data_IF_524495613377
#
_entry.id   IF_524495613377
#
_cell.length_a   1.000
_cell.length_b   1.000
_cell.length_c   1.000
_cell.angle_alpha   90.00
_cell.angle_beta   90.00
_cell.angle_gamma   90.00
#
_symmetry.space_group_name_H-M   'P 1'
#
loop_
_entity.id
_entity.type
_entity.pdbx_description
1 polymer ?
#
# COMPACT_ATOMS: atom_id res chain seq x y z
N UNK A 1 43.83 55.54 -41.81
CA UNK A 1 43.61 54.18 -41.93
C UNK A 1 43.55 53.59 -40.77
N UNK A 2 42.86 54.31 -39.29
CA UNK A 2 43.03 53.39 -38.31
C UNK A 2 41.30 53.26 -37.61
N UNK A 3 40.66 52.92 -38.43
CA UNK A 3 39.23 52.75 -37.66
C UNK A 3 38.23 51.18 -38.63
N UNK A 4 39.23 50.31 -39.65
CA UNK A 4 38.90 49.45 -40.06
C UNK A 4 39.55 48.35 -39.18
N UNK A 5 40.57 48.51 -38.47
CA UNK A 5 41.05 47.38 -37.45
C UNK A 5 40.62 47.17 -36.36
N UNK A 6 39.73 47.95 -35.79
CA UNK A 6 38.72 48.37 -34.44
C UNK A 6 37.68 47.10 -34.43
N UNK A 7 36.85 46.97 -36.47
CA UNK A 7 35.74 46.13 -36.06
C UNK A 7 35.64 44.58 -36.07
N UNK A 8 37.19 44.56 -36.52
CA UNK A 8 37.83 42.91 -36.78
C UNK A 8 38.17 42.06 -35.28
N UNK A 9 37.98 43.18 -34.55
CA UNK A 9 38.45 42.47 -33.24
C UNK A 9 37.46 41.98 -32.58
N UNK A 10 35.94 43.02 -32.61
CA UNK A 10 34.98 41.95 -32.21
C UNK A 10 34.40 40.88 -32.72
N UNK A 11 34.89 40.79 -34.02
CA UNK A 11 34.09 39.78 -34.66
C UNK A 11 34.76 38.16 -34.28
N UNK A 12 35.83 37.85 -33.02
CA UNK A 12 36.27 36.68 -32.46
C UNK A 12 36.02 36.85 -30.91
N UNK A 13 34.53 37.40 -30.87
CA UNK A 13 34.71 37.19 -29.19
C UNK A 13 33.27 35.95 -29.70
N UNK A 14 33.35 35.73 -31.17
CA UNK A 14 31.88 35.10 -31.18
C UNK A 14 32.61 33.34 -31.29
N UNK A 15 33.22 32.92 -30.65
CA UNK A 15 33.43 31.67 -29.72
C UNK A 15 33.33 31.02 -28.70
N UNK A 16 32.43 30.84 -28.52
CA UNK A 16 31.94 30.30 -27.00
C UNK A 16 32.86 28.69 -27.46
N UNK A 17 34.23 28.99 -26.74
CA UNK A 17 34.86 27.41 -26.43
C UNK A 17 33.57 26.96 -25.70
N UNK A 18 32.58 26.23 -25.69
CA UNK A 18 32.28 24.84 -25.25
C UNK A 18 33.57 24.17 -25.26
N UNK A 19 34.22 23.95 -23.92
CA UNK A 19 35.01 23.34 -23.75
C UNK A 19 34.05 22.50 -23.07
N UNK A 20 34.27 21.33 -23.64
CA UNK A 20 33.70 19.68 -23.64
C UNK A 20 35.28 19.82 -22.59
N UNK A 21 34.85 19.49 -21.45
CA UNK A 21 35.17 18.93 -20.12
C UNK A 21 33.50 18.11 -20.26
N UNK A 22 34.57 16.82 -20.48
CA UNK A 22 33.34 16.02 -20.14
C UNK A 22 32.96 15.92 -18.87
N UNK A 23 32.01 16.66 -18.71
CA UNK A 23 30.60 16.38 -17.81
C UNK A 23 30.23 14.91 -17.91
N UNK A 24 31.44 13.78 -16.62
CA UNK A 24 30.92 13.20 -16.80
C UNK A 24 29.23 12.97 -16.84
N UNK A 25 28.26 13.04 -17.66
CA UNK A 25 26.82 13.18 -17.31
C UNK A 25 26.76 11.98 -15.98
N UNK A 26 26.41 12.91 -15.23
CA UNK A 26 26.27 12.48 -13.67
C UNK A 26 25.20 11.26 -13.87
N UNK A 27 25.70 9.86 -13.57
CA UNK A 27 24.86 8.87 -14.20
C UNK A 27 23.03 9.33 -13.55
N UNK A 28 22.19 9.48 -14.33
CA UNK A 28 20.96 9.82 -13.91
C UNK A 28 20.92 8.95 -12.21
N UNK A 29 20.58 10.14 -11.46
CA UNK A 29 20.62 9.12 -10.31
C UNK A 29 19.54 8.14 -9.98
N UNK A 30 20.97 6.96 -10.43
CA UNK A 30 20.42 5.62 -10.47
C UNK A 30 19.18 5.09 -9.70
N UNK A 31 17.94 5.05 -10.71
CA UNK A 31 16.95 5.15 -10.38
C UNK A 31 16.81 4.69 -9.01
N UNK A 32 16.77 5.23 -7.84
CA UNK A 32 16.99 4.54 -7.18
C UNK A 32 15.92 4.18 -6.28
N UNK A 33 15.46 3.14 -6.27
CA UNK A 33 14.24 2.07 -5.58
C UNK A 33 14.40 2.51 -4.27
N UNK A 34 12.93 2.75 -3.91
CA UNK A 34 12.48 2.72 -2.62
C UNK A 34 13.24 1.65 -1.55
N UNK A 35 13.15 1.87 -0.14
CA UNK A 35 13.82 0.66 0.92
C UNK A 35 12.90 -1.02 0.11
N UNK A 36 13.36 -1.89 0.17
CA UNK A 36 12.98 -3.00 -0.08
C UNK A 36 12.04 -3.81 -1.58
N UNK A 37 13.03 -2.83 -2.55
CA UNK A 37 12.83 -3.18 -4.36
C UNK A 37 14.36 -2.58 -4.72
N UNK A 38 14.17 -3.48 -5.35
CA UNK A 38 15.75 -3.37 -6.61
C UNK A 38 15.28 -2.86 -8.13
N UNK A 39 15.94 -2.45 -8.76
CA UNK A 39 15.70 -2.14 -10.14
C UNK A 39 16.01 -3.23 -10.95
N UNK A 40 15.02 -3.45 -12.02
CA UNK A 40 14.78 -4.71 -12.86
C UNK A 40 14.57 -3.80 -14.70
N UNK A 41 15.80 -4.51 -15.13
CA UNK A 41 15.33 -3.64 -17.26
C UNK A 41 13.96 -4.35 -17.39
N UNK A 42 13.24 -5.35 -17.16
CA UNK A 42 12.51 -6.08 -17.46
C UNK A 42 11.23 -6.54 -16.29
N UNK A 43 11.07 -5.69 -15.66
CA UNK A 43 9.87 -5.36 -14.76
C UNK A 43 8.92 -6.07 -15.09
N UNK A 44 7.75 -7.25 -14.73
CA UNK A 44 6.66 -7.21 -14.82
C UNK A 44 5.64 -5.85 -14.31
N UNK A 45 4.90 -5.24 -15.02
CA UNK A 45 3.60 -4.23 -14.36
C UNK A 45 2.54 -4.62 -13.63
N UNK A 46 2.47 -6.10 -13.14
CA UNK A 46 1.63 -6.86 -12.62
C UNK A 46 2.09 -7.06 -11.38
N UNK A 47 2.99 -6.62 -10.74
CA UNK A 47 3.90 -6.57 -9.35
C UNK A 47 2.16 -7.16 -8.37
N UNK A 48 2.28 -7.81 -7.17
CA UNK A 48 1.20 -8.10 -6.19
C UNK A 48 1.02 -6.70 -5.58
N UNK A 49 -0.12 -6.11 -5.42
CA UNK A 49 -0.36 -4.98 -4.30
C UNK A 49 -1.48 -5.22 -3.40
N UNK A 50 -1.18 -4.77 -2.55
CA UNK A 50 -2.07 -4.65 -0.96
C UNK A 50 -3.65 -3.81 -1.49
N UNK A 51 -4.78 -5.18 -1.21
CA UNK A 51 -4.71 -6.13 -0.35
C UNK A 51 -4.62 -7.71 -0.86
N UNK A 52 -4.12 -7.44 -2.01
CA UNK A 52 -3.74 -8.68 -3.08
C UNK A 52 -2.19 -8.81 -3.37
N UNK A 53 -1.31 -9.23 -2.57
CA UNK A 53 -0.06 -9.73 -2.47
C UNK A 53 0.39 -10.64 -3.22
N UNK A 54 -0.73 -11.61 -4.25
CA UNK A 54 -0.52 -12.11 -4.78
C UNK A 54 -0.37 -11.50 -6.39
N UNK A 55 0.81 -11.97 -6.98
CA UNK A 55 0.83 -11.03 -8.51
C UNK A 55 -0.10 -11.61 -9.54
N UNK A 56 -0.91 -10.49 -10.39
CA UNK A 56 -2.04 -11.47 -11.36
C UNK A 56 -1.26 -12.42 -12.67
N UNK A 57 -1.20 -14.13 -12.00
CA UNK A 57 -0.51 -14.58 -13.11
C UNK A 57 -0.72 -14.33 -14.98
N UNK A 58 -2.22 -13.68 -14.32
CA UNK A 58 -3.15 -13.36 -16.46
C UNK A 58 -2.92 -12.38 -16.85
N UNK A 59 -2.03 -11.52 -16.02
CA UNK A 59 -1.32 -10.40 -16.49
C UNK A 59 -0.27 -10.12 -17.58
N UNK A 60 -1.12 -10.35 -18.92
CA UNK A 60 0.30 -10.68 -20.11
C UNK A 60 0.15 -9.21 -20.41
N UNK A 61 1.52 -8.74 -20.21
CA UNK A 61 2.09 -7.04 -20.27
C UNK A 61 3.25 -7.50 -21.06
N UNK A 62 3.62 -6.28 -22.00
CA UNK A 62 5.03 -6.01 -22.59
C UNK A 62 5.94 -5.65 -20.85
N UNK A 63 7.02 -6.52 -20.53
CA UNK A 63 7.85 -6.09 -19.17
C UNK A 63 8.68 -4.32 -19.47
N UNK A 64 8.71 -3.50 -18.45
CA UNK A 64 9.39 -2.34 -18.59
C UNK A 64 10.16 -2.13 -17.44
N UNK A 65 11.15 -1.09 -18.07
CA UNK A 65 12.20 -1.06 -16.88
C UNK A 65 11.07 -0.40 -15.51
N UNK A 66 11.72 -0.78 -14.21
CA UNK A 66 10.87 -0.47 -13.13
C UNK A 66 11.49 -0.94 -11.58
N UNK A 67 11.34 -0.26 -10.70
CA UNK A 67 11.28 -1.26 -9.36
C UNK A 67 10.69 -2.26 -9.38
N UNK A 68 10.78 -3.17 -8.88
CA UNK A 68 10.32 -4.77 -8.19
C UNK A 68 10.72 -4.90 -6.83
N UNK A 69 9.51 -5.04 -6.02
CA UNK A 69 9.61 -4.82 -4.45
C UNK A 69 10.38 -6.36 -4.19
N UNK A 70 11.51 -6.31 -3.39
CA UNK A 70 11.99 -7.51 -3.06
C UNK A 70 11.05 -8.89 -2.29
N UNK A 71 11.86 -10.33 -2.44
CA UNK A 71 11.20 -11.46 -2.03
C UNK A 71 10.43 -11.16 -0.32
N UNK A 72 9.21 -11.51 -0.69
CA UNK A 72 8.65 -11.35 1.05
C UNK A 72 7.75 -9.45 1.32
N UNK A 73 8.04 -8.85 0.43
CA UNK A 73 7.80 -7.56 0.24
C UNK A 73 6.45 -7.65 -0.95
N UNK A 74 5.56 -6.43 -0.38
CA UNK A 74 4.12 -6.11 -1.73
C UNK A 74 4.41 -4.68 -1.58
N UNK A 75 3.55 -3.91 -2.74
CA UNK A 75 3.58 -2.85 -2.93
C UNK A 75 2.61 -2.15 -2.58
N UNK A 76 2.76 -1.22 -1.72
CA UNK A 76 1.89 -0.87 -0.96
C UNK A 76 1.52 0.95 -0.93
N UNK A 77 0.70 1.50 -1.51
CA UNK A 77 0.70 3.18 -1.72
C UNK A 77 2.09 3.94 -2.18
N UNK A 78 2.72 3.35 -3.47
CA UNK A 78 4.15 3.50 -3.57
C UNK A 78 5.87 3.48 -2.76
N UNK A 79 5.29 2.19 -2.02
CA UNK A 79 6.42 1.92 -0.62
C UNK A 79 6.17 0.62 -1.05
N UNK A 80 7.30 -0.53 -0.78
CA UNK A 80 7.59 -2.02 -0.59
C UNK A 80 7.34 -1.98 0.72
N UNK A 81 6.14 -2.61 1.05
CA UNK A 81 6.20 -2.98 2.95
C UNK A 81 6.22 -4.89 2.96
N UNK A 82 6.37 -5.15 4.22
CA UNK A 82 6.61 -6.52 4.26
C UNK A 82 5.16 -7.00 4.01
N UNK A 83 4.76 -8.01 3.42
CA UNK A 83 3.70 -9.04 3.31
C UNK A 83 2.35 -8.85 4.27
N UNK A 84 3.33 -9.41 5.58
CA UNK A 84 2.62 -9.74 6.61
C UNK A 84 1.56 -8.12 7.21
N UNK A 85 2.40 -6.92 6.64
CA UNK A 85 1.89 -5.78 6.98
C UNK A 85 0.61 -5.82 6.22
N UNK A 86 0.21 -6.29 5.19
CA UNK A 86 -0.94 -6.21 4.16
C UNK A 86 -1.95 -6.69 4.52
N UNK A 87 -3.36 -6.11 4.67
CA UNK A 87 -4.64 -6.29 5.35
C UNK A 87 -5.37 -6.91 3.95
N UNK A 88 -6.82 -7.46 4.77
CA UNK A 88 -7.38 -8.47 4.01
C UNK A 88 -8.35 -7.57 3.19
N UNK A 89 -8.65 -8.01 1.88
CA UNK A 89 -10.03 -7.70 1.42
C UNK A 89 -11.03 -8.94 1.48
N UNK A 90 -12.10 -8.36 1.71
CA UNK A 90 -13.34 -9.54 2.25
C UNK A 90 -14.18 -8.70 1.94
N UNK A 91 -15.33 -8.94 0.95
CA UNK A 91 -16.51 -8.69 0.71
C UNK A 91 -16.61 -7.23 0.05
N UNK A 92 -15.64 -6.74 -0.64
CA UNK A 92 -15.34 -5.15 -0.48
C UNK A 92 -15.34 -4.46 -0.06
N UNK A 93 -14.30 -5.22 1.49
CA UNK A 93 -14.00 -4.10 2.44
C UNK A 93 -12.93 -4.12 3.02
N UNK A 94 -11.77 -4.13 3.18
CA UNK A 94 -10.68 -3.97 3.75
C UNK A 94 -10.36 -4.05 5.21
N UNK A 95 -9.56 -4.84 5.75
CA UNK A 95 -9.54 -5.39 6.70
C UNK A 95 -7.90 -5.05 7.40
N UNK A 96 -7.51 -4.40 8.62
CA UNK A 96 -6.15 -4.71 8.76
C UNK A 96 -5.58 -5.90 9.04
N UNK A 97 -4.16 -5.91 9.25
CA UNK A 97 -3.08 -6.86 9.59
C UNK A 97 -4.39 -7.58 10.97
N UNK A 98 -4.24 -8.59 11.24
CA UNK A 98 -5.23 -9.39 12.23
C UNK A 98 -6.38 -8.34 12.62
N UNK A 99 -6.77 -8.00 12.38
CA UNK A 99 -8.24 -7.10 12.56
C UNK A 99 -9.35 -7.96 12.55
N UNK A 100 -10.32 -8.56 13.46
CA UNK A 100 -11.30 -9.25 13.87
C UNK A 100 -12.44 -8.57 13.59
N UNK A 101 -13.55 -9.29 12.72
CA UNK A 101 -14.85 -8.51 12.90
C UNK A 101 -16.30 -9.74 13.15
N UNK A 102 -17.34 -9.56 13.56
CA UNK A 102 -18.63 -10.26 13.47
C UNK A 102 -19.30 -10.47 12.20
N UNK A 103 -19.61 -11.44 11.83
CA UNK A 103 -20.45 -11.95 10.55
C UNK A 103 -21.71 -13.05 10.67
N UNK A 104 -22.59 -12.20 9.96
CA UNK A 104 -23.60 -12.90 9.76
C UNK A 104 -24.91 -12.80 10.88
N UNK A 105 -26.18 -13.31 10.56
CA UNK A 105 -27.34 -13.05 11.49
C UNK A 105 -26.42 -13.04 13.14
N UNK A 106 -27.21 -12.39 14.13
CA UNK A 106 -26.49 -12.79 15.35
C UNK A 106 -25.00 -13.14 16.11
N UNK A 107 -24.57 -12.71 14.98
CA UNK A 107 -23.05 -12.52 15.30
C UNK A 107 -22.66 -14.50 15.54
N UNK A 108 -23.05 -15.18 14.45
CA UNK A 108 -22.68 -16.83 14.26
C UNK A 108 -21.13 -17.07 13.98
N UNK A 109 -20.06 -16.06 13.56
CA UNK A 109 -19.18 -16.23 12.88
C UNK A 109 -18.35 -15.35 13.13
N UNK A 110 -17.10 -15.32 14.32
CA UNK A 110 -15.66 -13.95 14.42
C UNK A 110 -14.84 -14.97 13.19
N UNK A 111 -14.45 -13.28 12.20
CA UNK A 111 -13.70 -13.53 10.88
C UNK A 111 -12.41 -12.50 11.64
N UNK A 112 -11.14 -13.20 11.16
CA UNK A 112 -9.59 -12.44 11.35
C UNK A 112 -9.44 -12.27 10.19
N UNK A 113 -8.32 -11.25 9.55
CA UNK A 113 -8.04 -11.42 8.80
C UNK A 113 -6.17 -11.93 9.03
N UNK A 114 -5.91 -13.13 8.45
CA UNK A 114 -5.14 -13.70 8.70
C UNK A 114 -3.82 -13.20 7.87
N UNK A 115 -2.61 -12.92 8.32
CA UNK A 115 -1.70 -12.27 7.49
C UNK A 115 -0.89 -13.17 6.60
N UNK A 116 -0.85 -13.97 7.40
CA UNK A 116 0.03 -15.58 7.16
C UNK A 116 -1.01 -16.14 5.68
N UNK A 117 -2.10 -15.87 5.54
CA UNK A 117 -2.77 -16.63 4.58
C UNK A 117 -3.19 -15.52 3.78
N UNK A 118 -2.85 -14.53 4.02
CA UNK A 118 -3.44 -12.98 2.94
C UNK A 118 -5.05 -13.07 2.83
N UNK A 119 -5.26 -13.27 3.88
CA UNK A 119 -6.91 -13.49 3.88
C UNK A 119 -7.98 -14.05 4.91
N UNK A 120 -9.08 -13.43 4.68
CA UNK A 120 -9.71 -13.53 5.89
C UNK A 120 -10.22 -15.00 6.12
N UNK A 121 -9.82 -15.66 7.69
CA UNK A 121 -10.50 -16.85 8.37
C UNK A 121 -11.66 -16.71 8.57
N UNK A 122 -12.62 -17.64 8.63
CA UNK A 122 -13.91 -17.33 10.14
C UNK A 122 -14.20 -18.66 10.72
N UNK A 123 -14.57 -18.40 11.80
CA UNK A 123 -14.90 -19.86 12.71
C UNK A 123 -16.30 -19.31 13.22
N UNK A 124 -16.84 -20.42 13.39
CA UNK A 124 -18.25 -20.42 14.47
C UNK A 124 -17.71 -19.88 15.91
N UNK A 125 -18.57 -18.66 16.17
CA UNK A 125 -18.67 -18.23 17.59
C UNK A 125 -20.10 -17.44 17.75
N UNK A 126 -20.02 -16.85 19.02
CA UNK A 126 -21.44 -16.05 19.62
C UNK A 126 -21.09 -15.48 20.23
N UNK A 127 -21.71 -14.38 20.67
CA UNK A 127 -21.54 -13.77 21.48
C UNK A 127 -21.86 -14.27 23.12
N UNK A 128 -20.79 -13.72 24.35
CA UNK A 128 -21.25 -14.74 25.44
C UNK A 128 -22.57 -14.43 25.99
N UNK A 129 -23.31 -15.52 26.92
CA UNK A 129 -24.79 -15.15 27.56
C UNK A 129 -25.34 -13.87 28.18
N UNK A 130 -23.94 -13.25 28.41
CA UNK A 130 -24.15 -11.36 28.88
C UNK A 130 -24.22 -10.77 28.01
N UNK A 131 -24.15 -11.14 26.52
CA UNK A 131 -24.13 -9.87 25.38
C UNK A 131 -25.28 -10.21 24.64
N UNK A 132 -25.40 -9.38 23.87
CA UNK A 132 -26.47 -9.27 22.63
C UNK A 132 -25.77 -8.94 21.37
N UNK A 133 -25.93 -9.51 20.61
CA UNK A 133 -25.30 -8.82 18.88
C UNK A 133 -25.63 -8.10 18.34
N UNK A 134 -25.51 -6.90 18.47
CA UNK A 134 -26.00 -5.38 18.00
C UNK A 134 -25.45 -4.86 16.69
N UNK A 135 -26.31 -4.14 15.71
CA UNK A 135 -25.75 -3.44 14.86
C UNK A 135 -25.11 -1.68 14.96
N UNK A 136 -24.27 -1.03 14.59
CA UNK A 136 -24.05 0.11 15.36
C UNK A 136 -23.10 0.63 13.75
N UNK A 137 -23.46 1.17 13.12
CA UNK A 137 -22.73 2.38 12.09
C UNK A 137 -22.50 1.07 10.94
N UNK A 138 -23.73 0.13 10.94
CA UNK A 138 -23.22 -1.08 9.94
C UNK A 138 -22.12 -1.92 10.66
N UNK A 139 -21.54 -2.04 11.31
CA UNK A 139 -20.74 -2.82 12.44
C UNK A 139 -21.66 -3.58 13.22
N UNK A 140 -21.42 -5.53 13.21
CA UNK A 140 -21.92 -6.24 14.12
C UNK A 140 -20.64 -6.19 15.42
N UNK A 141 -21.22 -6.02 16.33
CA UNK A 141 -20.40 -6.43 17.47
C UNK A 141 -21.33 -6.85 18.45
N UNK A 142 -20.76 -7.54 19.40
CA UNK A 142 -21.10 -8.15 20.94
C UNK A 142 -21.14 -7.04 21.97
N UNK A 143 -21.90 -6.84 22.46
CA UNK A 143 -22.01 -5.63 23.53
C UNK A 143 -23.17 -6.38 24.92
N UNK A 144 -22.31 -5.82 25.97
CA UNK A 144 -22.89 -5.78 27.29
C UNK A 144 -24.35 -6.22 26.98
N UNK A 145 -25.57 -6.81 27.81
CA UNK A 145 -26.56 -6.74 27.70
C UNK A 145 -26.77 -5.20 29.08
N UNK A 146 -27.97 -4.48 29.07
CA UNK A 146 -27.74 -3.19 30.07
C UNK A 146 -28.78 -4.19 30.84
N UNK A 147 -27.87 -4.22 31.83
CA UNK A 147 -28.37 -4.71 33.45
C UNK A 147 -29.61 -4.02 33.83
N UNK A 148 -31.09 -4.63 33.20
CA UNK A 148 -31.92 -4.02 34.10
C UNK A 148 -31.25 -4.12 35.74
N UNK A 149 -30.46 -3.27 36.14
CA UNK A 149 -30.96 -3.48 37.49
C UNK A 149 -32.78 -3.37 37.86
N UNK A 150 -33.01 -4.34 39.11
CA UNK A 150 -34.22 -4.70 39.44
C UNK A 150 -34.12 -3.58 40.00
N UNK A 151 -35.10 -2.31 39.49
CA UNK A 151 -35.57 -1.31 40.09
C UNK A 151 -36.63 -2.07 41.37
N UNK A 152 -35.64 -1.78 42.42
CA UNK A 152 -36.49 -1.80 44.28
C UNK A 152 -38.23 -1.66 43.81
N UNK A 153 -39.11 -2.10 43.76
CA UNK A 153 -40.13 -2.21 44.15
C UNK A 153 -40.81 -1.68 44.89
N UNK A 154 -40.30 -0.43 45.38
CA UNK A 154 -40.84 0.22 46.59
C UNK A 154 -42.20 -0.32 46.61
N UNK A 155 -42.73 -0.88 47.16
CA UNK A 155 -44.09 -1.24 47.32
C UNK A 155 -44.06 0.71 48.57
N UNK A 156 -45.09 1.19 48.21
CA UNK A 156 -45.94 2.28 48.92
C UNK A 156 -47.44 1.75 48.95
#
# INVERSE_FOLDING_TARGET
MGFLLLHFALLLLFICPCQAQGEEVTDEPAMNCQPHSHFEECASPCQGTCPFPEPNEYCITVCVEGCVCDQGYVMSAGVCIPKENCGCSYRGRYYKPGQRFWEGPGCGRLCKCDTTLGMVVCKKASCSPKEKCSVVEGIRACRPLAHVHPRETLTA
#
